data_IF_230709390756
#
_entry.id   IF_230709390756
#
_cell.length_a   1.000
_cell.length_b   1.000
_cell.length_c   1.000
_cell.angle_alpha   90.00
_cell.angle_beta   90.00
_cell.angle_gamma   90.00
#
_symmetry.space_group_name_H-M   'P 1'
#
loop_
_entity.id
_entity.type
_entity.pdbx_description
1 polymer ?
#
# COMPACT_ATOMS: atom_id res chain seq x y z
N UNK A 1 4.24 -6.48 -7.84
CA UNK A 1 5.11 -6.78 -7.03
C UNK A 1 4.83 -5.79 -5.94
N UNK A 2 5.19 -6.65 -4.81
CA UNK A 2 5.17 -5.90 -3.38
C UNK A 2 5.58 -4.81 -3.37
N UNK A 3 5.27 -3.41 -2.68
CA UNK A 3 5.29 -2.58 -2.48
C UNK A 3 7.02 -2.12 -1.47
N UNK A 4 6.82 -3.31 -0.89
CA UNK A 4 8.17 -3.63 -0.09
C UNK A 4 9.31 -4.52 -0.50
N UNK A 5 9.10 -5.08 -1.53
CA UNK A 5 9.94 -5.63 -2.52
C UNK A 5 10.49 -4.47 -3.74
N UNK A 6 9.64 -3.82 -4.33
CA UNK A 6 9.97 -2.17 -5.17
C UNK A 6 10.99 -1.69 -4.39
N UNK A 7 10.49 -1.04 -3.12
CA UNK A 7 11.58 -0.15 -2.01
C UNK A 7 13.01 -0.85 -1.26
N UNK A 8 12.73 -1.81 -1.67
CA UNK A 8 14.15 -3.20 -1.45
C UNK A 8 15.20 -2.32 -2.48
N UNK A 9 14.41 -2.89 -3.72
CA UNK A 9 15.44 -2.95 -4.84
C UNK A 9 15.85 -1.44 -5.41
N UNK A 10 14.97 -0.72 -4.81
CA UNK A 10 15.60 0.55 -4.91
C UNK A 10 16.33 1.57 -4.04
N UNK A 11 16.56 0.83 -2.97
CA UNK A 11 16.55 1.20 -1.66
C UNK A 11 15.95 2.83 -1.14
N UNK A 12 14.81 2.72 -0.90
CA UNK A 12 14.25 3.53 -0.63
C UNK A 12 13.55 3.05 1.07
N UNK A 13 13.52 4.48 1.77
CA UNK A 13 13.23 4.79 3.04
C UNK A 13 11.47 4.58 2.77
N UNK A 14 10.78 4.66 4.16
CA UNK A 14 9.06 5.08 4.35
C UNK A 14 9.00 6.08 3.84
N UNK A 15 10.05 7.16 4.61
CA UNK A 15 9.77 8.95 4.37
C UNK A 15 10.36 8.85 2.69
N UNK A 16 11.15 8.19 1.99
CA UNK A 16 11.42 8.61 0.86
C UNK A 16 9.96 8.16 -0.35
N UNK A 17 9.64 7.22 -0.14
CA UNK A 17 8.29 7.00 -0.78
C UNK A 17 7.64 7.70 -0.43
N UNK A 18 7.19 8.10 1.04
CA UNK A 18 6.10 9.18 1.76
C UNK A 18 6.28 10.67 0.21
N UNK A 19 7.43 10.45 0.28
CA UNK A 19 7.98 12.23 -0.28
C UNK A 19 7.60 12.14 -2.07
N UNK A 20 7.76 10.86 -2.43
CA UNK A 20 7.19 10.40 -4.00
C UNK A 20 6.06 10.41 -4.32
N UNK A 21 5.30 9.82 -3.19
CA UNK A 21 4.00 10.17 -3.62
C UNK A 21 3.20 11.22 -3.13
N UNK A 22 3.30 12.00 -2.16
CA UNK A 22 2.99 13.58 -1.71
C UNK A 22 1.73 13.78 -0.43
N UNK A 23 1.13 12.68 -0.95
CA UNK A 23 0.10 12.53 -0.28
C UNK A 23 -0.58 11.71 0.78
N UNK A 24 0.46 11.36 1.46
CA UNK A 24 0.82 10.10 2.42
C UNK A 24 1.73 10.31 3.30
N UNK A 25 1.36 9.83 4.89
CA UNK A 25 2.66 9.63 5.77
C UNK A 25 3.72 8.63 5.32
N UNK A 26 4.89 8.84 6.24
CA UNK A 26 5.64 7.69 6.31
C UNK A 26 5.02 6.76 7.36
N UNK A 27 4.34 6.80 7.97
CA UNK A 27 2.92 5.67 8.92
C UNK A 27 2.65 5.25 7.96
N UNK A 28 1.61 5.67 7.00
CA UNK A 28 0.67 5.51 5.54
C UNK A 28 1.54 4.68 4.92
N UNK A 29 2.77 5.10 4.42
CA UNK A 29 3.41 3.96 3.64
C UNK A 29 3.93 2.40 4.41
N UNK A 30 3.79 2.55 5.77
CA UNK A 30 4.42 1.70 6.52
C UNK A 30 3.10 0.43 6.37
N UNK A 31 2.20 1.40 6.58
CA UNK A 31 0.79 0.42 6.81
C UNK A 31 0.92 -0.57 5.15
N UNK A 32 1.02 -0.03 4.28
CA UNK A 32 0.69 -0.03 2.76
C UNK A 32 1.82 -1.02 2.19
N UNK A 33 2.79 -1.29 2.78
CA UNK A 33 4.56 -1.79 2.71
C UNK A 33 3.95 -3.37 3.61
N UNK A 34 3.27 -3.73 4.82
CA UNK A 34 3.08 -4.34 5.27
C UNK A 34 1.50 -5.35 5.15
N UNK A 35 1.05 -4.21 4.32
CA UNK A 35 -0.59 -4.72 3.64
C UNK A 35 -1.61 -4.91 5.17
N UNK A 36 -1.28 -4.10 6.05
CA UNK A 36 -2.36 -3.98 7.10
C UNK A 36 -3.30 -2.81 7.29
N UNK A 37 -3.02 -1.80 6.25
CA UNK A 37 -4.27 -1.34 5.47
C UNK A 37 -4.35 -1.25 4.18
N UNK A 38 -5.47 -0.71 3.27
CA UNK A 38 -5.54 -0.84 2.13
C UNK A 38 -5.63 1.08 1.63
N UNK A 39 -4.95 1.04 0.33
CA UNK A 39 -4.77 2.48 -0.35
C UNK A 39 -5.94 2.79 -0.61
N UNK A 40 -6.28 4.32 -0.24
CA UNK A 40 -6.95 5.45 -1.18
C UNK A 40 -7.29 4.83 -2.26
N UNK A 41 -7.96 5.31 -3.73
CA UNK A 41 -8.22 5.23 -5.02
C UNK A 41 -6.58 6.25 -5.53
N UNK A 42 -6.86 7.69 -5.18
CA UNK A 42 -5.60 8.22 -5.66
C UNK A 42 -4.22 8.12 -5.21
N UNK A 43 -3.90 7.67 -3.79
CA UNK A 43 -2.83 6.60 -3.56
C UNK A 43 -1.97 5.76 -3.89
N UNK A 44 -3.35 4.87 -4.70
CA UNK A 44 -3.29 4.00 -5.39
C UNK A 44 -2.88 3.84 -6.86
N UNK A 45 -3.44 4.82 -7.67
CA UNK A 45 -3.06 5.80 -8.72
C UNK A 45 -1.75 6.38 -8.67
N UNK A 46 -1.33 6.75 -7.82
CA UNK A 46 0.25 7.46 -7.26
C UNK A 46 0.98 6.41 -7.38
N UNK A 47 1.07 5.65 -6.55
CA UNK A 47 1.80 4.00 -6.10
C UNK A 47 2.42 4.00 -7.61
N UNK A 48 1.34 3.16 -8.07
CA UNK A 48 1.17 2.36 -9.77
C UNK A 48 2.32 3.79 -10.73
N UNK A 49 1.84 4.99 -10.66
CA UNK A 49 2.66 5.90 -11.41
C UNK A 49 4.23 5.85 -11.18
N UNK A 50 4.86 6.15 -9.57
CA UNK A 50 6.22 6.33 -9.23
C UNK A 50 7.06 4.63 -9.11
N UNK A 51 6.10 3.96 -9.12
CA UNK A 51 6.81 2.77 -9.73
C UNK A 51 7.02 1.85 -10.45
N UNK A 52 6.43 3.03 -11.80
CA UNK A 52 6.28 2.63 -13.37
C UNK A 52 5.40 1.65 -13.62
N UNK A 53 4.35 1.12 -12.84
CA UNK A 53 3.21 -0.06 -13.25
C UNK A 53 3.90 -1.14 -12.46
N UNK A 54 5.31 -1.05 -11.71
CA UNK A 54 5.94 -2.40 -10.94
C UNK A 54 5.03 -2.68 -9.71
N UNK A 55 4.33 -2.00 -9.11
CA UNK A 55 3.36 -2.08 -8.50
C UNK A 55 1.96 -1.30 -8.38
N UNK A 56 1.16 -2.40 -8.42
CA UNK A 56 -0.67 -2.47 -8.94
C UNK A 56 -1.21 -2.07 -7.52
N UNK A 57 -2.58 -1.73 -7.55
CA UNK A 57 -3.44 -1.65 -6.53
C UNK A 57 -3.82 -2.35 -6.21
N UNK A 58 -3.76 -3.54 -6.98
CA UNK A 58 -3.93 -4.63 -6.12
C UNK A 58 -2.49 -5.62 -5.15
N UNK A 59 -1.67 -5.27 -5.39
CA UNK A 59 -0.20 -5.91 -4.49
C UNK A 59 -0.48 -4.94 -3.30
N UNK A 60 -1.52 -4.30 -3.19
CA UNK A 60 -1.43 -3.04 -2.02
C UNK A 60 -2.41 -3.15 -1.01
N UNK A 61 -3.67 -4.35 -1.75
CA UNK A 61 -4.54 -4.73 -1.03
C UNK A 61 -4.11 -5.42 0.48
N UNK A 62 -5.06 -5.34 1.67
CA UNK A 62 -4.75 -5.72 2.81
C UNK A 62 -4.77 -7.28 2.69
N UNK A 63 -4.09 -7.94 3.58
CA UNK A 63 -3.91 -9.30 3.58
C UNK A 63 -4.94 -9.74 4.13
N UNK A 64 -6.03 -10.19 3.79
CA UNK A 64 -7.28 -10.78 4.65
C UNK A 64 -7.10 -11.12 5.49
N UNK A 65 -7.65 -10.79 6.84
CA UNK A 65 -8.30 -11.69 7.76
C UNK A 65 -9.31 -11.72 7.39
N UNK A 66 -9.96 -13.02 6.95
CA UNK A 66 -11.52 -12.83 6.08
C UNK A 66 -12.19 -11.98 7.42
N UNK A 67 -12.87 -10.97 7.45
CA UNK A 67 -14.38 -10.71 8.14
C UNK A 67 -15.02 -11.88 8.52
N UNK A 68 -15.25 -12.48 9.13
CA UNK A 68 -16.46 -13.17 9.00
C UNK A 68 -17.65 -12.19 8.64
N UNK A 69 -18.69 -12.62 8.15
CA UNK A 69 -19.85 -11.89 7.82
C UNK A 69 -20.27 -11.27 8.64
N UNK A 70 -20.82 -9.89 9.28
CA UNK A 70 -21.57 -9.74 10.34
C UNK A 70 -22.88 -10.29 9.81
N UNK A 71 -23.69 -11.74 10.18
CA UNK A 71 -25.08 -11.63 10.15
C UNK A 71 -24.90 -12.59 10.74
N UNK A 72 -25.86 -12.71 11.51
CA UNK A 72 -26.89 -13.03 12.04
C UNK A 72 -26.72 -13.28 13.94
N UNK A 73 -26.67 -12.29 14.58
CA UNK A 73 -26.86 -11.96 15.74
C UNK A 73 -28.57 -12.16 15.76
N UNK A 74 -29.51 -12.64 16.53
CA UNK A 74 -30.74 -13.16 16.32
C UNK A 74 -31.75 -12.26 16.96
#
# INVERSE_FOLDING_TARGET
MLLKDFMRSEDLSDSEMAEKIGDISEYGVRKLRFRTRGPSVRVAARIEEVTGGRVRSADLQPLTNRRAPAEAVS
#
